data_IF_184028194093
#
_entry.id   IF_184028194093
#
_cell.length_a   1.000
_cell.length_b   1.000
_cell.length_c   1.000
_cell.angle_alpha   90.00
_cell.angle_beta   90.00
_cell.angle_gamma   90.00
#
_symmetry.space_group_name_H-M   'P 1'
#
loop_
_entity.id
_entity.type
_entity.pdbx_description
1 polymer ?
#
# COMPACT_ATOMS: atom_id res chain seq x y z
N UNK A 1 -37.45 16.19 23.25
CA UNK A 1 -37.30 15.30 22.01
C UNK A 1 -36.23 15.51 21.44
N UNK A 2 -36.51 16.88 20.48
CA UNK A 2 -35.46 17.38 19.59
C UNK A 2 -34.26 17.46 20.24
N UNK A 3 -33.66 17.53 20.88
CA UNK A 3 -31.83 17.15 21.44
C UNK A 3 -31.26 15.95 21.45
N UNK A 4 -32.21 15.21 21.96
CA UNK A 4 -31.66 13.59 22.16
C UNK A 4 -31.31 13.67 20.29
N UNK A 5 -32.48 13.58 19.73
CA UNK A 5 -32.29 13.62 18.22
C UNK A 5 -31.20 13.94 17.47
N UNK A 6 -30.59 15.69 18.02
CA UNK A 6 -29.45 15.97 17.62
C UNK A 6 -28.09 14.90 18.19
N UNK A 7 -28.35 14.92 19.19
CA UNK A 7 -27.09 14.15 19.82
C UNK A 7 -26.93 13.06 19.15
N UNK A 8 -27.76 12.56 18.44
CA UNK A 8 -27.77 10.55 18.19
C UNK A 8 -27.32 10.87 16.58
N UNK A 9 -27.65 12.44 15.85
CA UNK A 9 -27.04 12.74 14.46
C UNK A 9 -25.32 12.81 14.82
N UNK A 10 -25.47 13.59 15.77
CA UNK A 10 -24.09 13.92 16.13
C UNK A 10 -23.10 12.67 16.07
N UNK A 11 -23.43 11.92 17.40
CA UNK A 11 -22.74 10.37 17.03
C UNK A 11 -22.71 9.16 16.26
N UNK A 12 -23.70 9.06 15.44
CA UNK A 12 -23.95 8.40 13.83
C UNK A 12 -22.91 9.60 13.14
N UNK A 13 -22.77 10.82 12.93
CA UNK A 13 -21.87 11.39 12.08
C UNK A 13 -20.64 11.39 12.49
N UNK A 14 -19.92 10.81 13.90
CA UNK A 14 -18.81 10.42 14.27
C UNK A 14 -18.45 9.33 13.58
N UNK A 15 -18.96 8.36 14.07
CA UNK A 15 -19.01 6.90 13.67
C UNK A 15 -18.19 6.28 12.55
N UNK A 16 -19.30 6.88 11.69
CA UNK A 16 -18.64 6.21 10.03
C UNK A 16 -17.17 7.28 9.59
N UNK A 17 -17.01 8.25 10.31
CA UNK A 17 -15.82 8.40 9.49
C UNK A 17 -14.73 7.86 10.40
N UNK A 18 -14.80 7.25 11.43
CA UNK A 18 -13.95 6.83 12.40
C UNK A 18 -13.51 5.65 12.02
N UNK A 19 -14.35 4.52 11.52
CA UNK A 19 -14.70 3.32 10.87
C UNK A 19 -13.91 3.59 9.33
N UNK A 20 -14.33 4.80 8.51
CA UNK A 20 -14.13 4.48 7.42
C UNK A 20 -12.08 4.93 7.90
N UNK A 21 -11.61 5.59 8.52
CA UNK A 21 -10.45 6.11 9.15
C UNK A 21 -9.70 4.52 9.46
N UNK A 22 -10.17 3.97 10.00
CA UNK A 22 -9.95 2.51 10.97
C UNK A 22 -9.59 1.39 9.79
N UNK A 23 -10.48 1.24 8.38
CA UNK A 23 -10.60 0.57 7.28
C UNK A 23 -9.01 0.87 6.21
N UNK A 24 -9.45 2.08 6.00
CA UNK A 24 -8.11 2.51 5.47
C UNK A 24 -7.12 2.11 5.99
N UNK A 25 -6.55 2.67 7.23
CA UNK A 25 -5.25 2.41 7.64
C UNK A 25 -4.83 0.98 7.69
N UNK A 26 -6.19 0.00 7.92
CA UNK A 26 -5.92 -1.21 8.56
C UNK A 26 -5.61 -1.84 6.97
N UNK A 27 -6.15 -1.30 5.53
CA UNK A 27 -5.56 -1.60 4.64
C UNK A 27 -4.30 -1.43 4.18
N UNK A 28 -4.02 -0.37 4.42
CA UNK A 28 -2.94 0.58 4.21
C UNK A 28 -1.68 -0.56 4.78
N UNK A 29 -1.71 -0.72 5.71
CA UNK A 29 -0.57 -1.77 6.40
C UNK A 29 -0.71 -3.10 5.69
N UNK A 30 -1.90 -3.88 5.72
CA UNK A 30 -2.02 -4.87 4.48
C UNK A 30 -1.02 -4.61 3.56
N UNK A 31 -1.19 -4.06 2.43
CA UNK A 31 -1.39 -3.36 1.49
C UNK A 31 0.58 -3.76 1.53
N UNK A 32 0.62 -2.44 2.10
CA UNK A 32 2.37 -1.95 2.60
C UNK A 32 3.26 -3.83 2.98
N UNK A 33 2.56 -4.10 3.96
CA UNK A 33 3.28 -5.94 4.02
C UNK A 33 3.64 -6.49 2.60
N UNK A 34 2.30 -6.65 2.36
CA UNK A 34 1.95 -7.50 0.69
C UNK A 34 3.01 -6.78 0.13
N UNK A 35 3.59 -5.46 -0.31
CA UNK A 35 3.99 -5.28 -1.43
C UNK A 35 5.96 -5.32 -0.68
N UNK A 36 5.79 -5.22 0.42
CA UNK A 36 7.10 -5.71 1.22
C UNK A 36 7.15 -6.56 1.06
N UNK A 37 6.41 -8.21 1.22
CA UNK A 37 7.01 -9.24 0.56
C UNK A 37 7.18 -9.64 -1.16
N UNK A 38 6.22 -9.10 -1.85
CA UNK A 38 6.10 -9.00 -3.21
C UNK A 38 7.78 -8.34 -3.53
N UNK A 39 8.09 -7.40 -3.26
CA UNK A 39 9.44 -7.20 -2.90
C UNK A 39 10.51 -7.46 -2.81
N UNK A 40 10.35 -8.48 -2.04
CA UNK A 40 11.32 -9.22 -1.13
C UNK A 40 11.65 -10.74 -1.94
N UNK A 41 10.73 -11.17 -2.46
CA UNK A 41 10.37 -12.20 -3.84
C UNK A 41 11.09 -11.88 -4.74
N UNK A 42 10.58 -10.73 -5.46
CA UNK A 42 11.01 -10.10 -6.81
C UNK A 42 12.78 -9.80 -6.50
N UNK A 43 13.60 -9.45 -5.33
CA UNK A 43 14.85 -9.36 -5.43
C UNK A 43 15.28 -10.92 -4.85
N UNK A 44 14.73 -11.78 -4.26
CA UNK A 44 15.67 -13.40 -4.12
C UNK A 44 14.99 -13.96 -5.71
N UNK A 45 14.26 -13.57 -6.17
CA UNK A 45 14.32 -14.21 -8.11
C UNK A 45 15.77 -13.60 -8.75
N UNK A 46 15.44 -12.32 -8.43
CA UNK A 46 16.73 -11.33 -9.16
C UNK A 46 18.12 -12.33 -8.57
N UNK A 47 18.37 -12.29 -7.22
CA UNK A 47 19.45 -13.03 -6.76
C UNK A 47 19.87 -14.25 -7.40
N UNK A 48 18.66 -15.46 -7.49
CA UNK A 48 18.78 -16.20 -8.02
C UNK A 48 19.73 -16.60 -9.65
N UNK A 49 19.28 -15.34 -10.04
CA UNK A 49 19.18 -15.38 -11.66
C UNK A 49 20.81 -14.71 -11.68
N UNK A 50 21.02 -13.95 -10.64
CA UNK A 50 22.38 -13.59 -10.83
C UNK A 50 23.46 -14.42 -10.44
N UNK A 51 23.17 -15.03 -9.52
CA UNK A 51 23.91 -16.55 -8.91
C UNK A 51 24.00 -17.60 -9.90
N UNK A 52 22.73 -17.89 -11.11
CA UNK A 52 22.89 -18.89 -11.89
C UNK A 52 23.81 -18.00 -13.29
N UNK A 53 23.96 -16.83 -13.68
CA UNK A 53 24.96 -15.85 -14.49
C UNK A 53 25.98 -16.22 -13.92
N UNK A 54 26.21 -15.66 -12.87
CA UNK A 54 28.03 -15.93 -12.23
C UNK A 54 28.68 -17.08 -12.33
N UNK A 55 27.42 -18.21 -11.93
CA UNK A 55 28.20 -19.45 -12.26
C UNK A 55 28.43 -20.13 -13.61
N UNK A 56 27.39 -19.79 -14.45
CA UNK A 56 27.06 -20.03 -16.09
C UNK A 56 27.65 -19.13 -16.98
N UNK A 57 27.95 -17.84 -16.88
CA UNK A 57 28.32 -16.58 -17.40
C UNK A 57 27.32 -16.76 -18.98
N UNK A 58 25.78 -17.03 -19.04
CA UNK A 58 24.71 -17.01 -19.85
C UNK A 58 23.81 -16.90 -18.73
N UNK A 59 22.54 -16.37 -19.19
CA UNK A 59 21.26 -16.04 -18.65
C UNK A 59 20.42 -17.43 -18.81
N UNK A 60 19.80 -17.70 -17.40
CA UNK A 60 18.90 -18.94 -17.96
C UNK A 60 17.47 -18.89 -18.71
N UNK A 61 17.03 -19.84 -19.63
CA UNK A 61 16.96 -19.56 -20.53
C UNK A 61 15.34 -19.78 -19.75
N UNK A 62 14.32 -19.68 -20.27
CA UNK A 62 12.94 -20.05 -20.04
C UNK A 62 12.73 -21.08 -18.97
N UNK A 63 13.06 -22.40 -19.14
CA UNK A 63 12.97 -23.84 -18.73
C UNK A 63 13.51 -23.32 -17.41
N UNK A 64 14.90 -22.97 -17.43
CA UNK A 64 15.66 -22.98 -16.26
C UNK A 64 15.33 -21.74 -15.48
N UNK A 65 14.35 -20.71 -15.82
CA UNK A 65 14.03 -19.94 -14.94
C UNK A 65 12.91 -20.19 -14.28
N UNK A 66 12.18 -21.29 -15.04
CA UNK A 66 11.01 -21.93 -13.97
C UNK A 66 11.84 -22.92 -13.44
N UNK A 67 11.99 -23.39 -13.50
CA UNK A 67 12.63 -24.67 -12.55
C UNK A 67 13.67 -24.00 -11.06
N UNK A 68 14.59 -22.73 -11.50
CA UNK A 68 15.15 -21.82 -10.57
C UNK A 68 13.89 -21.33 -9.49
N UNK A 69 12.98 -20.60 -10.07
CA UNK A 69 12.16 -19.97 -9.45
C UNK A 69 11.40 -20.84 -8.57
N UNK A 70 10.64 -22.15 -9.34
CA UNK A 70 9.51 -22.59 -8.39
C UNK A 70 9.31 -22.93 -6.91
N UNK A 71 10.67 -22.69 -6.51
CA UNK A 71 10.15 -23.04 -4.81
C UNK A 71 10.94 -21.92 -4.19
N UNK A 72 10.92 -20.54 -4.89
CA UNK A 72 11.51 -19.40 -4.20
C UNK A 72 10.43 -18.25 -4.26
N UNK A 73 9.52 -18.87 -5.16
CA UNK A 73 7.98 -17.90 -4.86
C UNK A 73 6.59 -18.22 -4.19
N UNK A 74 6.71 -17.62 -2.82
CA UNK A 74 5.18 -17.83 -2.18
C UNK A 74 4.10 -17.64 -2.68
N UNK A 75 4.31 -16.69 -3.81
CA UNK A 75 3.47 -15.59 -4.59
C UNK A 75 3.36 -16.51 -5.96
N UNK A 76 2.62 -17.52 -6.50
CA UNK A 76 2.40 -18.27 -7.72
C UNK A 76 3.44 -17.82 -8.68
N UNK A 77 4.51 -18.70 -8.97
CA UNK A 77 5.52 -18.59 -9.96
C UNK A 77 5.11 -17.98 -11.20
N UNK A 78 3.88 -18.34 -11.45
CA UNK A 78 3.40 -18.36 -13.02
C UNK A 78 3.97 -17.11 -13.02
N UNK A 79 3.76 -16.05 -12.01
CA UNK A 79 3.44 -14.09 -12.06
C UNK A 79 5.31 -13.84 -13.00
N UNK A 80 6.18 -14.57 -12.91
CA UNK A 80 7.26 -13.91 -12.85
C UNK A 80 7.99 -14.37 -14.39
N UNK A 81 8.00 -13.53 -15.00
CA UNK A 81 9.35 -13.13 -16.22
C UNK A 81 10.32 -12.75 -16.39
N UNK A 82 11.10 -13.09 -16.89
CA UNK A 82 12.63 -13.10 -17.32
C UNK A 82 12.94 -12.49 -18.55
N UNK A 83 13.13 -10.97 -18.74
CA UNK A 83 13.26 -10.25 -19.55
C UNK A 83 14.85 -9.78 -19.88
N UNK A 84 15.06 -10.38 -21.76
CA UNK A 84 16.52 -10.37 -21.60
C UNK A 84 16.66 -9.20 -22.66
N UNK A 85 15.19 -8.45 -22.89
CA UNK A 85 15.35 -7.57 -24.44
C UNK A 85 14.53 -6.58 -23.62
N UNK A 86 14.85 -5.48 -23.81
CA UNK A 86 14.11 -4.11 -23.24
C UNK A 86 12.60 -4.70 -23.39
N UNK A 87 11.66 -4.58 -22.24
CA UNK A 87 10.31 -3.89 -22.45
C UNK A 87 9.97 -3.18 -23.04
N UNK A 88 9.16 -2.64 -24.33
CA UNK A 88 7.99 -1.80 -24.79
C UNK A 88 7.87 -1.09 -23.38
N UNK A 89 8.22 0.23 -23.49
CA UNK A 89 7.63 1.49 -22.21
C UNK A 89 5.93 1.18 -22.06
N UNK A 90 5.70 0.10 -21.68
CA UNK A 90 4.06 0.00 -21.02
C UNK A 90 4.57 0.78 -19.61
N UNK A 91 3.66 1.81 -19.59
CA UNK A 91 3.24 2.11 -17.88
C UNK A 91 4.55 2.72 -17.04
N UNK A 92 5.13 3.93 -17.70
CA UNK A 92 6.04 4.80 -17.13
C UNK A 92 6.96 4.37 -16.66
N UNK A 93 7.73 3.44 -16.43
CA UNK A 93 8.83 2.59 -16.12
C UNK A 93 9.59 2.50 -16.90
N UNK A 94 10.88 3.87 -17.20
CA UNK A 94 12.15 3.98 -18.04
C UNK A 94 12.86 3.17 -16.94
N UNK A 95 13.44 1.66 -17.73
CA UNK A 95 14.39 1.08 -17.23
C UNK A 95 15.78 2.02 -17.66
N UNK A 96 16.69 1.82 -16.70
CA UNK A 96 17.78 2.11 -16.64
C UNK A 96 18.55 2.19 -18.22
N UNK A 97 19.33 3.33 -19.28
CA UNK A 97 19.73 3.42 -20.62
C UNK A 97 20.14 1.56 -21.09
N UNK A 98 19.05 1.01 -21.13
CA UNK A 98 19.30 -0.43 -21.31
C UNK A 98 20.22 -0.92 -22.80
N UNK A 99 21.22 -1.44 -22.19
CA UNK A 99 22.48 -1.77 -23.22
C UNK A 99 22.43 -3.47 -23.72
N UNK A 100 22.00 -3.79 -24.66
CA UNK A 100 22.25 -4.81 -25.27
C UNK A 100 23.48 -5.35 -25.00
N UNK A 101 25.12 -4.23 -24.61
CA UNK A 101 26.22 -5.53 -25.31
C UNK A 101 26.74 -5.44 -23.14
N UNK A 102 25.72 -4.99 -22.09
CA UNK A 102 25.85 -5.43 -21.03
C UNK A 102 24.47 -6.72 -20.92
N UNK A 103 24.87 -7.87 -19.96
CA UNK A 103 24.28 -8.84 -19.35
C UNK A 103 23.16 -8.03 -18.70
N UNK A 104 22.48 -7.57 -19.34
CA UNK A 104 21.25 -6.86 -18.80
C UNK A 104 20.02 -7.83 -18.42
N UNK A 105 19.45 -7.89 -17.27
CA UNK A 105 18.22 -8.62 -17.44
C UNK A 105 17.32 -7.52 -16.80
N UNK A 106 16.00 -8.01 -16.89
CA UNK A 106 14.66 -7.36 -16.42
C UNK A 106 13.85 -8.46 -15.64
N UNK A 107 12.95 -8.48 -14.65
CA UNK A 107 12.43 -9.68 -13.73
C UNK A 107 11.02 -8.62 -14.00
N UNK A 108 10.10 -9.35 -14.74
CA UNK A 108 8.59 -8.80 -14.49
C UNK A 108 8.12 -9.92 -14.03
N UNK A 109 7.29 -8.71 -12.64
CA UNK A 109 6.05 -9.42 -12.28
C UNK A 109 4.53 -9.33 -12.35
N UNK A 110 3.68 -9.88 -12.73
CA UNK A 110 2.03 -9.50 -12.55
C UNK A 110 1.89 -9.48 -11.26
N UNK A 111 0.87 -8.49 -10.95
CA UNK A 111 0.23 -8.02 -10.05
C UNK A 111 -1.48 -8.60 -10.14
N UNK A 112 -1.78 -8.52 -11.40
CA UNK A 112 -3.04 -8.65 -11.67
C UNK A 112 -3.63 -7.70 -12.80
N UNK A 113 -3.33 -6.38 -12.33
CA UNK A 113 -3.81 -5.09 -12.99
C UNK A 113 -2.53 -4.31 -13.58
N UNK A 114 -1.64 -4.79 -13.19
CA UNK A 114 -0.25 -4.10 -13.60
C UNK A 114 0.99 -4.91 -13.55
N UNK A 115 1.84 -4.63 -13.96
CA UNK A 115 3.89 -5.30 -14.21
C UNK A 115 4.53 -4.32 -13.28
N UNK A 116 4.93 -5.12 -12.20
CA UNK A 116 6.13 -4.46 -11.75
C UNK A 116 7.35 -5.48 -12.37
N UNK A 117 8.37 -4.31 -11.89
CA UNK A 117 10.06 -4.78 -12.54
C UNK A 117 11.24 -4.40 -11.88
N UNK A 118 11.91 -5.33 -11.85
CA UNK A 118 12.99 -5.37 -11.17
C UNK A 118 13.97 -5.15 -12.53
N UNK A 119 15.24 -4.30 -12.61
CA UNK A 119 16.04 -3.81 -12.71
C UNK A 119 17.64 -4.43 -12.39
N UNK A 120 18.20 -5.04 -13.21
CA UNK A 120 19.77 -5.72 -12.67
C UNK A 120 20.32 -4.83 -13.02
N UNK A 121 20.37 -3.88 -14.03
CA UNK A 121 21.78 -2.72 -14.10
C UNK A 121 21.23 -1.46 -12.55
N UNK A 122 20.19 -0.82 -12.71
CA UNK A 122 20.28 -0.08 -11.30
C UNK A 122 19.78 -0.74 -10.01
N UNK A 123 19.48 -2.04 -9.87
CA UNK A 123 19.35 -3.03 -8.93
C UNK A 123 17.91 -1.77 -8.17
N UNK A 124 16.77 -1.89 -8.57
CA UNK A 124 15.57 -1.21 -8.72
C UNK A 124 14.74 -1.79 -8.80
N UNK A 125 13.79 -1.79 -8.04
CA UNK A 125 12.15 -2.35 -8.31
C UNK A 125 11.42 -1.18 -8.62
N UNK A 126 10.28 -1.43 -9.33
CA UNK A 126 8.92 -0.48 -9.52
C UNK A 126 8.06 -0.59 -8.13
N UNK A 127 8.31 -1.72 -7.38
CA UNK A 127 7.89 -2.04 -5.90
C UNK A 127 8.25 -1.15 -5.03
N UNK A 128 7.58 0.16 -4.62
CA UNK A 128 8.10 1.16 -3.64
C UNK A 128 7.33 0.85 -2.40
N UNK A 129 8.16 0.83 -0.82
CA UNK A 129 7.08 0.64 -0.11
C UNK A 129 6.13 1.56 0.46
N UNK A 130 6.55 3.08 -0.11
CA UNK A 130 5.95 4.25 0.34
C UNK A 130 4.84 5.02 -0.70
N UNK A 131 4.36 4.84 -1.91
CA UNK A 131 4.17 5.58 -2.47
C UNK A 131 2.12 5.51 -2.31
N UNK A 132 1.72 4.20 -2.43
CA UNK A 132 0.36 4.07 -2.46
C UNK A 132 0.18 3.67 -0.81
N UNK A 133 1.07 3.30 -0.23
CA UNK A 133 0.40 3.60 1.28
C UNK A 133 0.41 4.98 1.64
N UNK A 134 0.97 5.95 1.54
CA UNK A 134 1.43 7.01 1.79
C UNK A 134 -0.05 8.08 1.39
N UNK A 135 -0.57 7.93 0.27
CA UNK A 135 -1.76 8.70 -0.34
C UNK A 135 -2.75 8.07 0.50
N UNK A 136 -3.42 6.96 1.01
CA UNK A 136 -4.29 6.07 1.73
C UNK A 136 -4.29 7.27 2.90
N UNK A 137 -3.19 7.05 3.89
CA UNK A 137 -2.66 6.95 5.07
C UNK A 137 -2.88 8.47 5.24
N UNK A 138 -2.54 9.58 4.57
CA UNK A 138 -2.65 10.86 4.42
C UNK A 138 -4.35 11.35 3.97
N UNK A 139 -4.81 10.46 3.78
CA UNK A 139 -6.66 11.20 3.23
C UNK A 139 -7.55 10.75 4.58
N UNK A 140 -7.19 9.68 4.67
CA UNK A 140 -7.65 8.95 5.78
C UNK A 140 -7.37 10.15 7.19
N UNK A 141 -6.10 10.16 7.40
CA UNK A 141 -5.75 11.36 8.79
C UNK A 141 -6.95 12.66 9.08
N UNK A 142 -7.14 12.71 7.67
CA UNK A 142 -8.44 13.98 7.76
C UNK A 142 -9.57 13.33 7.69
N UNK A 143 -9.93 12.37 7.91
CA UNK A 143 -11.11 11.99 8.04
C UNK A 143 -11.21 11.25 9.59
N UNK A 144 -10.30 10.99 10.06
CA UNK A 144 -9.81 10.79 11.38
C UNK A 144 -9.91 12.45 12.55
N UNK A 145 -9.40 13.43 11.95
CA UNK A 145 -9.52 14.62 13.04
C UNK A 145 -10.61 14.90 12.58
N UNK A 146 -11.76 15.17 11.94
CA UNK A 146 -12.75 15.39 11.83
C UNK A 146 -13.52 14.87 12.64
N UNK A 147 -13.40 13.40 12.72
CA UNK A 147 -14.46 12.52 13.47
C UNK A 147 -14.19 12.72 15.17
N UNK A 148 -12.72 12.88 15.59
CA UNK A 148 -12.63 13.87 16.76
C UNK A 148 -13.13 14.97 17.09
N UNK A 149 -12.86 16.22 16.13
CA UNK A 149 -13.52 17.87 16.30
C UNK A 149 -15.28 17.13 16.94
N UNK A 150 -15.80 16.34 15.78
CA UNK A 150 -17.02 16.02 16.32
C UNK A 150 -17.48 15.50 17.77
N UNK A 151 -16.31 14.12 18.12
CA UNK A 151 -16.48 13.82 19.04
C UNK A 151 -16.70 15.08 20.36
N UNK A 152 -15.35 15.64 20.55
CA UNK A 152 -15.13 16.38 21.14
C UNK A 152 -15.92 18.20 21.84
N UNK A 153 -16.57 18.51 20.43
CA UNK A 153 -17.40 19.28 20.52
C UNK A 153 -18.51 18.99 21.11
N UNK A 154 -19.26 17.42 20.58
CA UNK A 154 -20.26 16.92 21.31
C UNK A 154 -20.20 16.37 23.33
N UNK A 155 -18.69 16.43 23.39
CA UNK A 155 -18.39 16.77 24.80
C UNK A 155 -18.64 17.51 25.63
N UNK A 156 -17.93 18.45 25.26
CA UNK A 156 -17.88 20.05 25.71
C UNK A 156 -19.00 20.74 25.36
N UNK A 157 -20.28 20.75 24.49
CA UNK A 157 -21.72 21.08 24.91
C UNK A 157 -22.55 20.53 26.59
N UNK A 158 -22.24 18.96 26.20
CA UNK A 158 -22.63 17.99 27.59
C UNK A 158 -22.12 18.68 28.85
N UNK A 159 -21.02 18.98 28.80
CA UNK A 159 -20.36 19.17 29.83
C UNK A 159 -20.87 20.81 30.37
N UNK A 160 -20.49 21.32 29.48
CA UNK A 160 -21.24 22.99 29.58
C UNK A 160 -22.75 23.00 30.00
N UNK A 161 -23.33 22.42 29.48
CA UNK A 161 -25.31 22.23 29.92
C UNK A 161 -25.18 21.47 31.46
N UNK A 162 -24.27 20.84 32.23
CA UNK A 162 -24.20 20.22 33.38
C UNK A 162 -23.84 21.09 34.22
N UNK A 163 -23.20 22.21 34.17
CA UNK A 163 -23.08 23.02 34.89
C UNK A 163 -23.97 24.46 34.31
N UNK A 164 -24.85 24.36 33.89
CA UNK A 164 -25.98 25.84 34.54
C UNK A 164 -26.68 25.13 35.54
N UNK A 165 -26.49 25.98 36.71
CA UNK A 165 -27.58 25.56 37.88
C UNK A 165 -29.23 26.11 37.13
N UNK A 166 -29.92 25.04 37.20
CA UNK A 166 -30.93 25.36 36.85
C UNK A 166 -31.84 26.44 37.51
N UNK A 167 -31.47 27.71 37.28
CA UNK A 167 -32.33 28.89 37.83
C UNK A 167 -33.70 28.67 38.02
N UNK A 168 -34.31 27.85 38.54
CA UNK A 168 -35.66 27.89 39.24
C UNK A 168 -35.88 29.59 38.55
N UNK A 169 -37.51 29.49 38.04
CA UNK A 169 -38.05 30.84 37.84
C UNK A 169 -39.21 30.31 39.11
N UNK A 170 -38.52 30.79 39.97
CA UNK A 170 -39.72 31.15 41.67
C UNK A 170 -39.82 32.42 40.81
N UNK A 171 -40.91 32.55 40.33
CA UNK A 171 -42.00 33.81 39.59
C UNK A 171 -42.99 33.70 40.66
N UNK A 172 -43.38 34.81 41.89
CA UNK A 172 -44.53 34.78 42.51
C UNK A 172 -44.74 35.46 41.54
#
# INVERSE_FOLDING_TARGET
MFLKLLSWLFYGAAILPTLVFVMTITGAERTAKENREQRQDLLNVAAVVEGFRQKHAYLPSKGEFNELTSDLCRHRPWQYELLTTQPSAERGFRLSNWSADEAQFAIRYWRGEWDEFYDSKSRQTTLDDTSEASFWIKDSLIFGWIGLGCACSGWLTARVRKKQPSRRLERD
#
